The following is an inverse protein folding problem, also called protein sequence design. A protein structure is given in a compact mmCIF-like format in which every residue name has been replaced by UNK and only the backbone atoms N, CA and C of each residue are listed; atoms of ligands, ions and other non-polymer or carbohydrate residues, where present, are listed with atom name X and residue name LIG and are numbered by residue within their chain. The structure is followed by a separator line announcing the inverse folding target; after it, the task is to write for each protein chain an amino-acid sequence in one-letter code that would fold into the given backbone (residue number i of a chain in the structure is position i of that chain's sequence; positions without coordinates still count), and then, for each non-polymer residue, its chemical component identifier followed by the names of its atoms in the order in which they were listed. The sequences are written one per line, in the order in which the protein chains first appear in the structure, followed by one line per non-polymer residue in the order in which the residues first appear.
data_IF_291077142675
#
_entry.id   IF_291077142675
#
_cell.length_a   1.000
_cell.length_b   1.000
_cell.length_c   1.000
_cell.angle_alpha   90.00
_cell.angle_beta   90.00
_cell.angle_gamma   90.00
#
_symmetry.space_group_name_H-M   'P 1'
#
loop_
_entity.id
_entity.type
_entity.pdbx_description
1 polymer ?
#
# COMPACT_ATOMS: atom_id res chain seq x y z
N UNK A 1 -58.17 -10.27 2.42
CA UNK A 1 -58.87 -9.13 1.72
C UNK A 1 -58.25 -7.77 2.02
N UNK A 2 -57.50 -7.32 1.39
CA UNK A 2 -57.07 -6.35 0.23
C UNK A 2 -56.97 -5.34 0.95
N UNK A 3 -55.99 -4.31 0.80
CA UNK A 3 -55.37 -4.35 -0.58
C UNK A 3 -53.92 -2.95 -0.71
N UNK A 4 -53.38 -3.46 -1.38
CA UNK A 4 -52.36 -2.73 -1.68
C UNK A 4 -52.03 -1.56 -2.27
N UNK A 5 -51.10 -0.51 -1.15
CA UNK A 5 -51.38 1.13 -1.94
C UNK A 5 -49.65 1.13 -2.40
N UNK A 6 -49.50 1.39 -3.18
CA UNK A 6 -48.63 1.45 -4.52
C UNK A 6 -48.41 3.23 -4.28
N UNK A 7 -47.49 3.64 -3.82
CA UNK A 7 -46.80 4.98 -3.58
C UNK A 7 -45.82 5.17 -4.80
N UNK A 8 -45.91 5.79 -5.88
CA UNK A 8 -45.14 6.08 -6.47
C UNK A 8 -43.61 7.00 -6.42
N UNK A 9 -42.65 6.71 -6.91
CA UNK A 9 -41.20 7.06 -7.20
C UNK A 9 -41.34 8.22 -8.12
N UNK A 10 -40.94 9.49 -8.37
CA UNK A 10 -40.48 10.66 -9.43
C UNK A 10 -39.29 10.85 -10.06
N UNK A 11 -39.74 10.36 -11.41
CA UNK A 11 -38.14 10.30 -12.01
C UNK A 11 -37.93 11.30 -12.17
N UNK A 12 -36.62 11.62 -11.78
CA UNK A 12 -35.97 12.85 -12.08
C UNK A 12 -34.68 13.00 -12.99
N UNK A 13 -34.53 13.34 -13.99
CA UNK A 13 -33.43 13.29 -15.24
C UNK A 13 -32.38 14.18 -14.88
N UNK A 14 -31.27 13.81 -14.61
CA UNK A 14 -29.93 14.43 -14.70
C UNK A 14 -29.03 13.69 -15.86
N UNK A 15 -29.23 13.77 -17.20
CA UNK A 15 -28.18 13.64 -17.91
C UNK A 15 -26.84 14.72 -18.60
N UNK A 16 -26.07 13.89 -17.94
CA UNK A 16 -24.41 14.45 -18.02
C UNK A 16 -24.44 14.30 -19.35
N UNK A 17 -24.02 15.63 -20.14
CA UNK A 17 -23.45 15.63 -21.46
C UNK A 17 -22.07 15.36 -21.46
N UNK A 18 -21.62 14.62 -21.53
CA UNK A 18 -20.29 14.08 -21.76
C UNK A 18 -20.07 14.63 -23.46
N UNK A 19 -19.77 15.48 -23.80
CA UNK A 19 -18.97 16.26 -25.21
C UNK A 19 -17.53 15.11 -24.73
N UNK A 20 -17.88 14.73 -26.21
CA UNK A 20 -16.44 14.06 -26.25
C UNK A 20 -15.24 15.18 -27.15
N UNK A 21 -14.15 14.90 -26.50
CA UNK A 21 -13.02 15.57 -27.12
C UNK A 21 -12.22 14.54 -28.22
N UNK A 22 -12.64 14.63 -29.28
CA UNK A 22 -12.14 14.11 -30.30
C UNK A 22 -10.93 14.69 -30.81
N UNK A 23 -9.60 14.27 -30.40
CA UNK A 23 -8.64 15.21 -30.55
C UNK A 23 -8.27 14.87 -32.01
N UNK A 24 -8.32 16.12 -33.12
CA UNK A 24 -8.47 16.25 -34.35
C UNK A 24 -6.55 16.14 -34.45
N UNK A 25 -6.40 15.06 -35.36
CA UNK A 25 -4.84 14.87 -35.73
C UNK A 25 -5.25 15.64 -37.37
N UNK A 26 -4.10 16.34 -37.22
CA UNK A 26 -3.97 17.39 -38.42
C UNK A 26 -2.60 16.69 -39.32
N UNK A 27 -3.31 16.21 -40.83
CA UNK A 27 -2.23 15.89 -41.45
C UNK A 27 -1.40 16.86 -42.04
N UNK A 28 -0.25 17.06 -42.25
CA UNK A 28 0.78 17.67 -42.86
C UNK A 28 0.30 17.38 -44.26
N UNK A 29 -0.02 18.34 -44.76
CA UNK A 29 0.55 18.17 -47.00
C UNK A 29 1.55 17.96 -47.25
N UNK A 30 1.86 17.11 -47.42
CA UNK A 30 3.27 16.72 -48.41
C UNK A 30 3.00 16.98 -49.89
N UNK A 31 4.06 18.25 -49.77
CA UNK A 31 4.26 18.70 -51.58
C UNK A 31 5.74 18.85 -51.67
N UNK A 32 6.16 18.46 -53.03
CA UNK A 32 6.80 18.96 -53.92
C UNK A 32 7.70 17.27 -54.60
N UNK A 33 7.80 17.15 -55.90
CA UNK A 33 8.60 16.23 -56.10
C UNK A 33 10.11 16.37 -56.26
N UNK A 34 10.59 15.34 -55.83
CA UNK A 34 12.31 15.19 -55.95
C UNK A 34 13.04 14.58 -56.73
N UNK A 35 13.02 14.72 -57.70
CA UNK A 35 13.47 14.28 -59.48
C UNK A 35 14.87 14.03 -58.79
N UNK A 36 15.36 12.54 -58.39
CA UNK A 36 16.61 11.67 -58.36
C UNK A 36 17.01 10.81 -59.12
N UNK A 37 17.97 11.22 -59.76
CA UNK A 37 18.83 10.80 -60.86
C UNK A 37 19.08 9.12 -61.42
N UNK A 38 19.20 8.41 -61.65
CA UNK A 38 19.43 6.84 -61.81
C UNK A 38 20.69 7.19 -61.81
N UNK A 39 21.30 6.45 -60.53
CA UNK A 39 22.93 6.39 -60.22
C UNK A 39 23.27 4.94 -60.58
N UNK A 40 23.58 4.48 -61.54
CA UNK A 40 24.08 2.65 -61.72
C UNK A 40 24.43 1.97 -60.68
N UNK A 41 23.39 0.67 -60.53
CA UNK A 41 23.97 -0.24 -59.46
C UNK A 41 25.44 -1.03 -59.91
N UNK A 42 25.94 -1.00 -58.99
CA UNK A 42 27.25 -1.32 -59.39
C UNK A 42 27.49 -2.59 -57.86
N UNK A 43 27.09 -3.64 -58.77
CA UNK A 43 27.03 -4.99 -57.39
C UNK A 43 28.48 -5.30 -56.58
N UNK A 44 28.23 -4.77 -55.63
CA UNK A 44 29.52 -5.11 -54.51
C UNK A 44 29.07 -6.46 -54.29
N UNK A 45 29.55 -7.48 -54.25
CA UNK A 45 29.55 -8.44 -53.27
C UNK A 45 29.75 -8.55 -52.09
N UNK A 46 29.00 -8.78 -51.21
CA UNK A 46 29.30 -8.72 -49.57
C UNK A 46 29.41 -10.30 -49.47
N UNK A 47 30.59 -10.89 -48.82
CA UNK A 47 30.79 -12.16 -48.30
C UNK A 47 30.16 -12.61 -47.43
N UNK A 48 29.29 -13.63 -47.81
CA UNK A 48 28.14 -14.65 -46.77
C UNK A 48 29.04 -14.96 -45.44
N UNK A 49 29.91 -14.41 -45.17
CA UNK A 49 30.83 -14.86 -44.13
C UNK A 49 30.50 -13.95 -42.39
N UNK A 50 29.89 -12.37 -42.92
CA UNK A 50 30.02 -12.14 -42.46
C UNK A 50 28.69 -11.57 -41.42
N UNK A 51 27.50 -12.27 -42.08
CA UNK A 51 26.66 -12.72 -41.46
C UNK A 51 25.91 -13.78 -40.28
N UNK A 52 26.78 -14.32 -39.80
CA UNK A 52 26.67 -15.10 -38.80
C UNK A 52 27.47 -14.87 -37.07
N UNK A 53 28.04 -13.31 -37.07
CA UNK A 53 28.31 -13.09 -35.71
C UNK A 53 27.70 -12.22 -35.07
N UNK A 54 26.14 -11.66 -35.36
CA UNK A 54 25.23 -10.31 -34.92
C UNK A 54 24.26 -11.51 -33.48
N UNK A 55 24.34 -12.71 -33.73
CA UNK A 55 23.09 -13.25 -33.08
C UNK A 55 22.96 -13.96 -31.45
N UNK A 56 24.37 -13.73 -31.10
CA UNK A 56 25.14 -14.39 -29.86
C UNK A 56 25.50 -13.23 -28.65
N UNK A 57 24.91 -12.30 -28.19
CA UNK A 57 24.85 -11.54 -27.21
C UNK A 57 23.45 -10.81 -26.51
N UNK A 58 22.28 -11.14 -26.62
CA UNK A 58 20.90 -10.75 -25.92
C UNK A 58 20.78 -11.79 -25.29
N UNK A 59 21.71 -12.48 -23.97
CA UNK A 59 21.02 -12.84 -23.34
C UNK A 59 21.14 -11.71 -21.84
N UNK A 60 20.14 -11.12 -21.85
CA UNK A 60 19.22 -10.58 -20.22
C UNK A 60 19.79 -11.45 -19.27
N UNK A 61 21.26 -11.93 -18.72
CA UNK A 61 21.52 -12.17 -17.66
C UNK A 61 20.90 -11.56 -16.69
N UNK A 62 19.61 -11.55 -16.25
CA UNK A 62 18.82 -11.10 -15.70
C UNK A 62 19.93 -11.97 -14.15
N UNK A 63 20.59 -11.20 -13.91
CA UNK A 63 21.28 -11.60 -12.46
C UNK A 63 20.38 -12.25 -11.26
N UNK A 64 20.22 -13.71 -11.50
CA UNK A 64 19.25 -14.03 -10.38
C UNK A 64 19.59 -13.59 -8.92
N UNK A 65 18.28 -12.56 -8.73
CA UNK A 65 18.79 -12.36 -7.74
C UNK A 65 18.20 -12.84 -6.17
N UNK A 66 19.70 -12.54 -5.63
CA UNK A 66 19.31 -13.38 -4.23
C UNK A 66 18.76 -13.10 -3.18
N UNK A 67 17.94 -13.76 -2.34
CA UNK A 67 17.12 -12.88 -0.83
C UNK A 67 18.15 -12.59 -0.17
N UNK A 68 17.92 -12.00 0.49
CA UNK A 68 18.52 -11.20 1.97
C UNK A 68 19.28 -11.85 2.73
N UNK A 69 18.62 -13.57 2.78
CA UNK A 69 19.12 -14.40 3.83
C UNK A 69 19.64 -15.59 2.79
N UNK A 70 20.72 -16.44 3.79
CA UNK A 70 21.10 -17.70 2.65
C UNK A 70 20.29 -18.86 2.76
N UNK A 71 19.73 -19.03 1.49
CA UNK A 71 19.13 -20.17 1.30
C UNK A 71 19.32 -21.21 1.57
N UNK A 72 20.81 -22.04 1.69
CA UNK A 72 21.37 -23.06 2.87
C UNK A 72 20.42 -23.13 4.15
N UNK A 73 20.16 -21.98 4.64
CA UNK A 73 19.65 -21.88 6.00
C UNK A 73 18.42 -21.89 6.20
N UNK A 74 17.12 -21.56 5.04
CA UNK A 74 15.93 -21.51 5.10
C UNK A 74 15.04 -23.02 5.50
N UNK A 75 14.68 -22.26 6.86
CA UNK A 75 13.50 -22.93 7.57
C UNK A 75 12.19 -23.07 7.14
N UNK A 76 11.55 -21.85 6.91
CA UNK A 76 10.36 -21.36 7.10
C UNK A 76 9.51 -21.61 5.81
N UNK A 77 8.60 -21.98 5.46
CA UNK A 77 7.49 -22.49 4.14
C UNK A 77 7.81 -21.42 3.49
N UNK A 78 7.64 -20.00 3.56
CA UNK A 78 8.00 -18.68 3.26
C UNK A 78 9.23 -18.47 2.53
N UNK A 79 10.56 -18.75 3.33
CA UNK A 79 11.77 -18.92 3.32
C UNK A 79 12.01 -19.77 1.82
N UNK A 80 11.73 -21.18 2.08
CA UNK A 80 12.22 -21.81 0.86
C UNK A 80 11.71 -21.50 -0.26
N UNK A 81 9.94 -20.74 -0.11
CA UNK A 81 9.04 -20.44 -1.15
C UNK A 81 10.05 -19.53 -2.26
N UNK A 82 10.81 -18.26 -1.21
CA UNK A 82 11.34 -17.56 -1.54
C UNK A 82 12.39 -17.97 -2.49
N UNK A 83 13.67 -19.04 -2.05
CA UNK A 83 14.58 -19.57 -2.05
C UNK A 83 14.42 -20.42 -4.01
N UNK A 84 12.90 -20.77 -4.02
CA UNK A 84 12.55 -21.51 -5.23
C UNK A 84 12.07 -20.81 -6.34
N UNK A 85 11.60 -18.96 -5.97
CA UNK A 85 10.89 -18.54 -7.04
C UNK A 85 12.21 -16.68 -6.90
N UNK A 86 12.86 -16.79 -7.84
CA UNK A 86 13.21 -15.46 -8.32
C UNK A 86 12.66 -14.40 -8.14
N UNK A 87 11.44 -14.26 -8.51
CA UNK A 87 10.58 -12.88 -8.54
C UNK A 87 10.48 -12.42 -6.58
N UNK A 88 10.12 -13.55 -5.70
CA UNK A 88 9.88 -13.82 -4.04
C UNK A 88 11.23 -13.13 -3.98
N UNK A 89 12.94 -13.74 -4.36
CA UNK A 89 14.09 -13.27 -3.97
C UNK A 89 13.85 -11.85 -4.43
N UNK A 90 13.67 -11.52 -5.31
CA UNK A 90 13.61 -10.27 -5.63
C UNK A 90 12.95 -9.20 -4.58
N UNK A 91 11.63 -9.90 -4.59
CA UNK A 91 10.92 -8.85 -3.81
C UNK A 91 11.19 -9.14 -2.00
N UNK A 92 12.06 -10.09 -1.40
CA UNK A 92 12.63 -10.05 -0.52
C UNK A 92 14.02 -9.09 -0.42
N UNK A 93 14.63 -8.95 -1.50
CA UNK A 93 15.99 -8.74 -1.43
C UNK A 93 15.54 -7.09 -1.27
N UNK A 94 14.13 -6.58 -2.06
CA UNK A 94 13.67 -5.20 -2.08
C UNK A 94 12.74 -4.73 -0.72
N UNK A 95 12.12 -5.63 -0.35
CA UNK A 95 11.77 -5.33 1.74
C UNK A 95 13.34 -5.10 2.31
N UNK A 96 14.43 -6.22 2.20
CA UNK A 96 15.50 -5.45 2.63
C UNK A 96 16.22 -4.50 2.94
N UNK A 97 16.26 -3.87 1.45
CA UNK A 97 16.89 -2.75 1.06
C UNK A 97 16.25 -1.74 1.69
N UNK A 98 14.92 -1.82 1.65
CA UNK A 98 13.86 -0.56 1.95
C UNK A 98 13.64 -0.43 3.54
N UNK A 99 13.86 -1.74 4.06
CA UNK A 99 14.20 -2.11 5.79
C UNK A 99 15.17 -0.87 6.04
N UNK A 100 16.30 -0.74 5.72
CA UNK A 100 17.08 -0.74 5.80
C UNK A 100 17.71 0.49 5.83
N UNK A 101 16.94 0.90 4.67
CA UNK A 101 16.96 2.76 4.52
C UNK A 101 15.78 2.99 5.00
N UNK A 102 14.68 2.87 5.97
CA UNK A 102 13.87 3.47 7.53
C UNK A 102 14.97 3.25 8.05
N UNK A 103 15.20 2.65 8.71
CA UNK A 103 15.67 2.54 9.87
C UNK A 103 16.80 3.00 9.96
N UNK A 104 17.77 3.80 8.66
CA UNK A 104 18.41 4.56 8.91
C UNK A 104 17.94 6.19 8.93
N UNK A 105 16.91 6.49 8.32
CA UNK A 105 16.33 7.57 8.64
C UNK A 105 15.05 7.57 9.84
N UNK A 106 14.85 6.87 10.38
CA UNK A 106 14.63 6.98 11.80
C UNK A 106 14.94 7.41 13.05
N UNK A 107 14.29 7.88 13.76
CA UNK A 107 15.40 7.84 15.43
C UNK A 107 14.98 6.64 16.09
N UNK A 108 15.95 6.60 16.76
CA UNK A 108 15.80 5.35 17.70
C UNK A 108 14.75 4.85 18.69
N UNK A 109 13.54 5.11 18.55
CA UNK A 109 12.56 5.19 18.98
C UNK A 109 11.77 4.15 18.10
N UNK A 110 11.43 5.63 17.24
CA UNK A 110 10.29 4.92 15.72
C UNK A 110 11.35 3.56 15.34
N UNK A 111 12.45 3.29 14.81
CA UNK A 111 13.60 2.78 14.46
C UNK A 111 13.20 1.24 15.37
N UNK A 112 12.85 1.21 16.86
CA UNK A 112 11.81 0.33 17.40
C UNK A 112 11.12 -0.20 16.94
N UNK A 113 10.03 0.62 17.38
CA UNK A 113 8.65 0.57 16.67
C UNK A 113 8.69 -0.35 15.31
N UNK A 114 9.69 -0.20 14.63
CA UNK A 114 9.74 -0.47 13.04
C UNK A 114 10.20 -1.97 13.06
N UNK A 115 11.27 -2.06 14.04
CA UNK A 115 11.79 -3.49 13.85
C UNK A 115 10.50 -4.59 14.65
N UNK A 116 9.36 -4.20 15.41
CA UNK A 116 8.26 -4.77 16.13
C UNK A 116 7.61 -5.10 14.69
N UNK A 117 7.32 -3.74 14.04
CA UNK A 117 6.37 -4.23 12.85
C UNK A 117 6.64 -5.24 11.67
N UNK A 118 8.11 -4.95 11.11
CA UNK A 118 8.56 -5.71 10.55
C UNK A 118 9.35 -7.02 11.16
N UNK A 119 8.80 -7.23 12.31
CA UNK A 119 8.25 -8.74 12.99
C UNK A 119 7.28 -9.61 12.99
N UNK A 120 5.88 -8.59 13.23
CA UNK A 120 4.78 -9.08 12.16
C UNK A 120 4.90 -9.15 11.00
N UNK A 121 5.27 -8.19 10.06
CA UNK A 121 5.37 -8.66 8.61
C UNK A 121 6.22 -9.74 8.59
N UNK A 122 7.18 -10.60 8.93
CA UNK A 122 7.40 -11.61 8.96
C UNK A 122 6.80 -12.76 9.45
N UNK A 123 5.78 -12.63 10.15
CA UNK A 123 4.76 -13.38 10.91
C UNK A 123 3.75 -13.66 9.90
N UNK A 124 3.01 -12.38 9.70
CA UNK A 124 1.77 -12.30 8.49
C UNK A 124 3.04 -13.50 6.93
N UNK A 125 3.69 -13.29 6.42
CA UNK A 125 4.62 -14.15 5.61
C UNK A 125 4.80 -15.18 5.53
N UNK A 126 5.20 -15.69 6.69
CA UNK A 126 4.98 -17.03 6.86
C UNK A 126 3.60 -17.53 7.21
N UNK A 127 2.89 -16.99 7.46
CA UNK A 127 1.19 -17.39 7.73
C UNK A 127 0.52 -17.80 6.07
N UNK A 128 1.21 -16.83 5.34
CA UNK A 128 0.61 -16.45 4.05
C UNK A 128 1.27 -17.98 2.82
N UNK A 129 2.59 -18.05 3.26
CA UNK A 129 3.12 -18.88 2.76
C UNK A 129 2.60 -20.48 2.98
N UNK A 130 2.25 -20.78 4.33
CA UNK A 130 2.07 -21.69 4.96
C UNK A 130 0.34 -22.11 4.58
N UNK A 131 -0.25 -21.15 4.59
CA UNK A 131 -1.82 -20.98 4.04
C UNK A 131 -1.62 -21.44 2.54
N UNK A 132 -0.83 -21.47 1.77
CA UNK A 132 -0.63 -21.07 0.16
C UNK A 132 0.49 -22.56 0.26
N UNK A 133 1.06 -23.17 0.85
CA UNK A 133 2.06 -24.32 0.63
C UNK A 133 1.37 -25.58 -0.40
N UNK A 134 -0.14 -26.09 -0.50
CA UNK A 134 -0.26 -26.81 -1.65
C UNK A 134 -1.58 -26.28 -2.30
N UNK A 135 -1.44 -24.84 -2.40
CA UNK A 135 -2.76 -24.38 -3.25
C UNK A 135 -1.79 -24.04 -4.39
N UNK A 136 -2.59 -24.50 -5.81
CA UNK A 136 -1.75 -23.85 -7.26
C UNK A 136 -2.05 -22.42 -7.21
N UNK A 137 -0.53 -21.93 -7.74
CA UNK A 137 -0.90 -19.81 -7.72
C UNK A 137 -2.16 -19.37 -8.26
N UNK A 138 -2.52 -19.73 -9.05
CA UNK A 138 -4.26 -19.17 -10.17
C UNK A 138 -5.38 -19.61 -8.65
N UNK A 139 -5.06 -20.14 -7.70
CA UNK A 139 -6.23 -20.04 -6.91
C UNK A 139 -5.55 -19.52 -5.47
N UNK A 140 -4.74 -18.79 -5.20
CA UNK A 140 -4.23 -18.51 -4.13
C UNK A 140 -5.08 -16.50 -3.76
N UNK A 141 -5.97 -17.13 -2.97
CA UNK A 141 -6.33 -16.02 -2.29
C UNK A 141 -5.75 -14.61 -1.75
N UNK A 142 -4.67 -15.29 -1.70
CA UNK A 142 -3.48 -13.96 -1.14
C UNK A 142 -2.32 -14.67 -1.47
N UNK A 143 -1.99 -13.64 -2.29
CA UNK A 143 -0.65 -13.45 -2.78
C UNK A 143 0.61 -13.20 -2.43
N UNK A 144 1.75 -14.10 -1.77
CA UNK A 144 2.54 -13.66 -1.31
C UNK A 144 3.83 -12.85 -1.86
N UNK A 145 4.00 -12.86 -2.95
CA UNK A 145 4.80 -11.89 -3.80
C UNK A 145 4.17 -10.75 -3.99
N UNK A 146 2.97 -10.47 -4.03
CA UNK A 146 2.05 -9.04 -3.90
C UNK A 146 2.17 -8.72 -2.35
N UNK A 147 1.91 -9.04 -1.30
CA UNK A 147 2.12 -8.93 0.03
C UNK A 147 3.27 -8.23 0.58
N UNK A 148 4.48 -9.29 -0.20
CA UNK A 148 6.02 -8.47 -0.20
C UNK A 148 6.93 -7.14 -0.92
N UNK A 149 5.37 -6.90 -2.00
CA UNK A 149 6.11 -5.70 -3.09
C UNK A 149 5.13 -4.48 -1.96
N UNK A 150 3.95 -5.02 -1.52
CA UNK A 150 3.84 -3.79 -0.37
C UNK A 150 4.35 -3.23 0.67
N UNK A 151 5.26 -4.25 1.53
CA UNK A 151 5.64 -4.08 1.89
C UNK A 151 7.07 -3.29 2.05
N UNK A 152 7.81 -3.74 0.45
CA UNK A 152 8.90 -3.02 -0.08
C UNK A 152 8.43 -1.37 -0.22
N UNK A 153 6.93 -1.35 -0.71
CA UNK A 153 6.70 -0.09 -1.44
C UNK A 153 6.35 0.75 0.11
N UNK A 154 5.63 0.01 1.11
CA UNK A 154 5.45 1.11 2.52
C UNK A 154 6.51 1.36 3.19
N UNK A 155 7.91 0.45 3.02
CA UNK A 155 8.86 1.05 3.64
C UNK A 155 9.95 1.83 3.11
N UNK A 156 9.77 2.10 1.52
CA UNK A 156 10.42 3.24 0.74
C UNK A 156 9.89 3.94 0.54
N UNK A 157 8.06 4.45 1.15
CA UNK A 157 7.44 5.12 1.27
C UNK A 157 7.44 6.37 2.59
N UNK A 158 8.32 5.77 3.46
CA UNK A 158 8.50 6.11 5.15
C UNK A 158 9.42 7.56 4.90
N UNK A 159 9.04 8.45 5.48
CA UNK A 159 9.25 9.91 5.74
C UNK A 159 9.24 10.42 7.24
N UNK A 160 10.43 11.03 7.64
CA UNK A 160 10.30 11.79 8.65
C UNK A 160 9.81 12.78 8.70
N UNK A 161 8.58 12.79 10.05
CA UNK A 161 7.71 13.61 10.46
C UNK A 161 8.44 15.43 10.15
N UNK A 162 7.11 16.47 10.01
CA UNK A 162 7.31 17.32 10.98
C UNK A 162 7.54 17.73 12.03
N UNK A 163 8.35 17.88 13.05
CA UNK A 163 8.03 18.07 14.53
C UNK A 163 6.63 18.69 15.16
N UNK A 164 6.38 19.45 14.64
CA UNK A 164 5.31 19.97 14.69
C UNK A 164 3.94 19.43 14.39
N UNK A 165 3.70 18.81 13.76
CA UNK A 165 2.44 18.56 12.58
C UNK A 165 2.27 16.92 12.48
N UNK A 166 0.87 16.84 12.97
CA UNK A 166 -0.19 15.36 12.27
C UNK A 166 -0.31 15.12 10.92
N UNK A 167 -0.68 16.14 10.35
CA UNK A 167 -1.16 16.20 8.73
C UNK A 167 0.03 14.85 8.06
N UNK A 168 -0.66 14.35 7.73
CA UNK A 168 -0.49 13.10 6.61
C UNK A 168 -0.90 12.09 6.54
N UNK A 169 -0.64 10.95 5.80
CA UNK A 169 -0.86 9.36 6.37
C UNK A 169 -0.40 8.60 6.95
N UNK A 170 -0.80 8.34 7.56
CA UNK A 170 0.56 7.01 8.72
C UNK A 170 0.23 6.14 8.55
N UNK A 171 0.86 5.36 8.25
CA UNK A 171 1.00 4.05 8.00
C UNK A 171 1.53 2.53 9.05
N UNK A 172 1.01 1.29 8.81
CA UNK A 172 1.79 0.44 9.75
C UNK A 172 1.56 -0.93 8.48
N UNK A 173 2.08 -2.16 8.98
CA UNK A 173 1.49 -3.64 8.99
C UNK A 173 -0.09 -3.93 9.28
N UNK A 174 -0.47 -2.82 9.62
CA UNK A 174 -1.81 -3.10 10.23
C UNK A 174 -3.13 -2.38 9.10
N UNK A 175 -2.33 -1.77 8.79
CA UNK A 175 -3.32 -0.12 8.39
C UNK A 175 -2.72 0.90 8.79
N UNK A 176 -3.56 2.09 8.33
CA UNK A 176 -3.52 3.54 8.16
C UNK A 176 -4.41 4.53 9.16
N UNK A 177 -3.31 5.46 9.58
CA UNK A 177 -4.03 6.81 10.45
C UNK A 177 -4.06 7.73 8.93
N UNK A 178 -5.14 8.29 8.27
CA UNK A 178 -5.27 9.82 7.60
C UNK A 178 -5.87 11.02 8.56
N UNK A 179 -4.61 11.93 8.64
CA UNK A 179 -4.56 13.09 9.58
C UNK A 179 -4.86 14.27 8.52
N UNK A 180 -5.66 15.31 8.39
CA UNK A 180 -6.14 16.34 7.70
C UNK A 180 -6.07 17.42 7.97
N UNK A 181 -5.90 18.69 7.53
CA UNK A 181 -6.55 19.80 8.35
C UNK A 181 -7.87 20.26 7.97
N UNK A 182 -8.58 20.47 9.10
CA UNK A 182 -10.23 21.28 8.37
C UNK A 182 -10.16 23.18 8.86
N UNK A 183 -9.14 22.84 9.90
CA UNK A 183 -8.76 24.69 9.77
C UNK A 183 -7.62 24.81 10.47
N UNK A 184 -6.86 25.87 10.77
CA UNK A 184 -5.73 26.31 11.74
C UNK A 184 -6.07 25.64 13.15
N UNK A 185 -7.50 24.95 13.44
CA UNK A 185 -7.48 24.89 14.79
C UNK A 185 -8.19 23.61 15.18
N UNK A 186 -8.10 22.81 13.53
CA UNK A 186 -8.82 21.72 14.24
C UNK A 186 -8.58 20.44 12.89
N UNK A 187 -8.14 19.53 13.32
CA UNK A 187 -7.82 18.19 12.29
C UNK A 187 -9.18 17.21 12.06
N UNK A 188 -9.20 16.62 11.05
CA UNK A 188 -10.23 15.73 10.94
C UNK A 188 -9.30 14.42 11.07
N UNK A 189 -9.25 12.87 11.94
CA UNK A 189 -8.65 11.61 11.65
C UNK A 189 -9.99 10.85 11.48
N UNK A 190 -9.50 9.99 10.59
CA UNK A 190 -9.49 8.78 9.80
C UNK A 190 -8.59 8.00 10.13
N UNK A 191 -9.11 6.57 11.25
CA UNK A 191 -7.77 5.52 11.17
C UNK A 191 -8.91 4.27 10.78
N UNK A 192 -8.17 3.43 9.81
CA UNK A 192 -8.56 1.87 9.41
C UNK A 192 -7.68 0.82 9.60
N UNK A 193 -7.82 -0.42 10.29
CA UNK A 193 -6.47 -1.06 10.89
C UNK A 193 -7.23 -2.34 10.95
N UNK A 194 -6.64 -3.40 10.56
CA UNK A 194 -7.54 -4.95 10.83
C UNK A 194 -6.03 -5.65 10.63
N UNK A 195 -6.28 -6.94 10.69
CA UNK A 195 -5.84 -8.28 10.73
C UNK A 195 -5.10 -8.31 9.07
N UNK A 196 -4.32 -8.40 8.74
CA UNK A 196 -3.56 -7.79 6.80
C UNK A 196 -3.95 -8.84 6.38
N UNK A 197 -4.43 -10.16 6.98
CA UNK A 197 -4.55 -11.65 5.70
C UNK A 197 -6.15 -11.80 5.67
N UNK A 198 -6.76 -11.45 7.09
CA UNK A 198 -8.21 -11.91 7.54
C UNK A 198 -9.09 -10.89 7.09
N UNK A 199 -8.42 -9.69 7.60
CA UNK A 199 -9.46 -8.71 7.68
C UNK A 199 -10.65 -8.62 9.01
N UNK A 200 -10.29 -9.44 9.78
CA UNK A 200 -10.78 -9.49 11.31
C UNK A 200 -9.98 -8.57 12.30
N UNK A 201 -11.08 -7.90 12.94
CA UNK A 201 -10.70 -7.42 14.36
C UNK A 201 -10.67 -5.61 13.89
N UNK A 202 -11.52 -5.55 12.43
CA UNK A 202 -11.29 -3.92 11.18
C UNK A 202 -11.75 -3.11 12.59
N UNK A 203 -11.31 -1.66 12.53
CA UNK A 203 -11.41 -1.19 13.48
C UNK A 203 -11.29 0.42 12.57
N UNK A 204 -12.68 1.22 12.34
CA UNK A 204 -12.80 2.25 11.35
C UNK A 204 -13.41 2.98 12.41
N UNK A 205 -12.43 4.21 12.51
CA UNK A 205 -12.46 5.16 13.60
C UNK A 205 -12.43 6.23 12.99
N UNK A 206 -12.73 7.42 13.15
CA UNK A 206 -12.79 8.89 12.72
C UNK A 206 -13.35 9.91 13.53
N UNK A 207 -13.36 11.22 12.88
CA UNK A 207 -13.73 12.36 13.15
C UNK A 207 -12.70 13.59 13.73
N UNK A 208 -13.42 15.00 13.91
CA UNK A 208 -12.81 16.25 13.78
C UNK A 208 -12.22 16.32 15.24
N UNK A 209 -11.19 16.60 15.72
CA UNK A 209 -10.76 17.05 17.02
C UNK A 209 -9.58 18.80 17.22
N UNK A 210 -9.71 19.12 18.02
CA UNK A 210 -8.92 20.29 18.24
C UNK A 210 -7.45 19.99 18.08
N UNK A 211 -6.55 20.71 16.96
CA UNK A 211 -5.20 20.98 17.22
C UNK A 211 -4.92 20.91 18.25
N UNK A 212 -3.90 20.14 19.64
CA UNK A 212 -2.92 19.90 20.37
C UNK A 212 -1.88 19.38 20.06
N UNK A 213 -0.99 19.27 21.31
CA UNK A 213 0.55 18.64 20.96
C UNK A 213 0.22 17.13 21.30
N UNK A 214 -1.17 16.13 22.09
CA UNK A 214 -1.75 15.45 21.29
C UNK A 214 -2.99 15.36 21.71
N UNK A 215 -3.45 14.33 20.74
CA UNK A 215 -5.11 14.22 19.63
C UNK A 215 -6.09 13.14 20.64
N UNK A 216 -6.84 13.65 20.84
CA UNK A 216 -7.64 12.53 21.55
C UNK A 216 -9.03 13.03 20.74
N UNK A 217 -9.24 11.88 20.21
CA UNK A 217 -10.90 11.24 19.93
C UNK A 217 -11.85 10.82 20.48
N UNK A 218 -13.06 11.23 20.99
CA UNK A 218 -13.97 10.37 21.45
C UNK A 218 -14.63 9.28 20.75
N UNK A 219 -14.55 8.11 20.70
CA UNK A 219 -15.53 7.08 20.48
C UNK A 219 -17.04 7.12 20.62
N UNK A 220 -17.58 7.32 19.27
CA UNK A 220 -19.16 7.68 19.44
C UNK A 220 -19.86 6.67 18.84
N UNK A 221 -20.94 6.42 19.07
CA UNK A 221 -21.77 5.90 18.90
C UNK A 221 -22.71 6.21 17.08
N UNK A 222 -23.54 5.43 16.69
CA UNK A 222 -24.38 5.93 15.75
C UNK A 222 -24.86 7.02 15.29
N UNK A 223 -25.93 7.33 16.97
CA UNK A 223 -25.97 8.99 17.29
C UNK A 223 -25.28 9.83 17.37
N UNK A 224 -24.24 9.50 18.11
CA UNK A 224 -22.91 11.01 17.74
C UNK A 224 -23.13 10.44 19.59
N UNK A 225 -23.02 9.74 20.17
CA UNK A 225 -23.17 9.58 21.94
C UNK A 225 -21.92 9.03 22.21
N UNK A 226 -21.12 9.22 23.15
CA UNK A 226 -20.18 8.71 23.72
C UNK A 226 -20.24 7.33 23.83
N UNK A 227 -19.11 6.31 23.51
CA UNK A 227 -19.69 5.22 24.03
C UNK A 227 -18.59 4.89 25.43
N UNK A 228 -17.76 5.83 26.05
CA UNK A 228 -17.04 5.44 26.99
C UNK A 228 -15.72 4.96 26.30
N UNK A 229 -15.64 4.57 25.41
CA UNK A 229 -13.72 4.79 24.55
C UNK A 229 -13.96 5.99 24.13
N UNK A 230 -11.96 6.29 24.11
CA UNK A 230 -11.26 7.35 23.14
C UNK A 230 -10.22 6.51 22.67
N UNK A 231 -9.54 7.27 21.54
CA UNK A 231 -7.74 7.21 20.81
C UNK A 231 -7.46 8.49 21.03
N UNK A 232 -6.09 8.19 21.82
CA UNK A 232 -4.90 8.95 21.92
C UNK A 232 -4.06 8.78 20.80
N UNK A 233 -4.46 9.96 20.26
CA UNK A 233 -2.46 9.92 19.09
C UNK A 233 -1.42 10.95 19.60
N UNK A 234 -0.12 10.85 19.77
CA UNK A 234 1.23 11.38 19.99
C UNK A 234 1.93 10.59 19.31
N UNK A 235 3.09 12.01 18.95
CA UNK A 235 4.05 11.49 18.47
C UNK A 235 5.28 11.17 19.31
N UNK A 236 5.79 10.04 19.04
CA UNK A 236 6.96 8.99 19.68
C UNK A 236 7.88 9.16 18.74
N UNK A 237 8.55 10.51 19.16
CA UNK A 237 10.14 10.68 18.03
C UNK A 237 9.33 10.49 16.58
N UNK A 238 10.36 10.00 15.59
CA UNK A 238 9.48 10.13 14.48
C UNK A 238 8.38 9.10 13.59
N UNK A 239 7.87 8.25 14.87
CA UNK A 239 6.44 7.88 15.04
C UNK A 239 4.82 8.24 15.54
N UNK A 240 4.47 8.25 15.38
CA UNK A 240 2.56 8.53 15.58
C UNK A 240 2.08 7.11 16.62
N UNK A 241 2.01 7.17 17.67
CA UNK A 241 1.34 6.42 18.19
C UNK A 241 -0.01 6.48 18.81
N UNK A 242 -1.28 5.25 18.56
CA UNK A 242 -2.20 5.22 18.65
C UNK A 242 -2.77 4.59 20.68
N UNK A 243 -3.20 5.30 20.90
CA UNK A 243 -3.85 4.54 22.27
C UNK A 243 -4.99 4.14 22.45
N UNK A 244 -5.77 2.74 22.44
CA UNK A 244 -7.06 2.90 23.13
C UNK A 244 -7.26 2.97 24.30
N UNK A 245 -8.28 3.82 24.72
CA UNK A 245 -8.53 3.35 26.11
C UNK A 245 -10.31 3.60 26.57
N UNK A 246 -10.16 3.46 28.01
CA UNK A 246 -11.49 3.59 28.44
C UNK A 246 -12.10 2.39 28.75
N UNK A 247 -13.25 2.30 29.16
CA UNK A 247 -13.92 0.96 30.05
C UNK A 247 -15.40 0.88 29.65
N UNK A 248 -15.62 1.60 28.71
CA UNK A 248 -16.84 1.11 27.72
C UNK A 248 -18.11 1.64 28.60
N UNK A 249 -19.32 1.78 28.03
CA UNK A 249 -20.57 1.93 28.82
C UNK A 249 -21.56 0.91 28.45
N UNK A 250 -22.59 0.37 28.99
CA UNK A 250 -23.65 -0.67 28.81
C UNK A 250 -23.05 -1.90 28.59
N UNK A 251 -22.44 -1.90 29.45
CA UNK A 251 -21.25 -3.56 29.49
C UNK A 251 -20.27 -3.97 28.30
N UNK A 252 -19.95 -2.54 27.33
CA UNK A 252 -19.16 -3.04 26.66
C UNK A 252 -17.37 -3.33 26.69
N UNK A 253 -17.09 -4.29 26.17
CA UNK A 253 -15.43 -4.53 26.60
C UNK A 253 -14.69 -3.45 25.55
N UNK A 254 -15.21 -3.34 24.55
CA UNK A 254 -14.98 -2.98 23.40
C UNK A 254 -15.18 -1.78 22.65
N UNK A 255 -14.35 -0.85 21.82
CA UNK A 255 -15.54 -0.12 20.96
C UNK A 255 -16.01 -0.56 19.91
N UNK A 256 -17.12 -0.13 19.78
CA UNK A 256 -18.37 -0.46 18.73
C UNK A 256 -17.98 0.11 17.23
N UNK A 257 -16.66 0.55 16.96
CA UNK A 257 -15.95 1.16 16.00
C UNK A 257 -15.41 -0.24 15.78
N UNK A 258 -14.87 -1.13 16.61
CA UNK A 258 -14.22 -1.92 16.21
C UNK A 258 -14.71 -3.51 16.38
N UNK A 259 -14.54 -4.70 15.06
CA UNK A 259 -15.01 -5.22 14.96
C UNK A 259 -14.58 -6.37 16.24
N UNK A 260 -14.80 -7.50 16.51
CA UNK A 260 -15.04 -8.55 17.96
C UNK A 260 -13.25 -8.55 18.00
N UNK A 261 -12.66 -8.51 18.77
CA UNK A 261 -10.96 -8.34 19.32
C UNK A 261 -10.41 -7.21 18.31
N UNK A 262 -10.82 -6.44 17.93
CA UNK A 262 -10.28 -5.11 17.27
C UNK A 262 -9.38 -4.72 18.26
N UNK A 263 -8.75 -3.76 17.45
CA UNK A 263 -7.92 -3.02 18.38
C UNK A 263 -6.87 -1.82 17.52
N UNK A 264 -7.53 -0.55 17.91
CA UNK A 264 -7.03 0.91 16.93
C UNK A 264 -5.73 1.03 17.87
N UNK A 265 -4.84 0.39 18.66
CA UNK A 265 -3.81 0.56 19.10
C UNK A 265 -2.69 0.49 18.38
N UNK A 266 -1.60 1.21 18.30
CA UNK A 266 -0.43 0.93 16.94
C UNK A 266 0.72 1.52 17.30
N UNK A 267 1.49 1.64 16.47
CA UNK A 267 2.50 2.45 16.05
C UNK A 267 2.81 2.73 14.63
N UNK A 268 2.13 3.78 14.24
CA UNK A 268 2.59 4.28 12.37
C UNK A 268 3.64 5.18 11.77
N UNK A 269 4.39 5.31 10.96
CA UNK A 269 4.88 5.77 10.20
C UNK A 269 4.42 6.85 9.14
N UNK A 270 4.88 7.86 9.18
CA UNK A 270 4.42 8.92 7.99
C UNK A 270 4.95 8.28 7.41
N UNK A 271 4.03 7.88 5.96
CA UNK A 271 4.25 7.66 4.73
C UNK A 271 3.78 9.31 3.30
N UNK A 272 4.89 8.87 2.23
CA UNK A 272 4.09 9.66 1.30
C UNK A 272 2.58 9.62 0.64
N UNK A 273 1.87 10.81 0.42
CA UNK A 273 0.79 10.49 0.13
C UNK A 273 0.47 10.30 -1.27
N UNK A 274 0.22 9.23 -1.53
CA UNK A 274 0.06 8.37 -3.07
C UNK A 274 -1.31 9.65 -3.62
N UNK A 275 -1.06 10.39 -4.77
CA UNK A 275 -1.55 11.49 -5.60
C UNK A 275 -2.58 10.36 -6.38
#
# INVERSE_FOLDING_TARGET
MAGSETGRLPAGLVAARIAGIAGSWREEKAGGPMISKAGKAGLVAVPLAMLAALLLANGDARALSKPSFDCAKAASTAEKAICADPALAQADADVAKSYAAALKLLDARAGKALRDDQSDFIRYRDQIADFNKDTPKDKQTVDLAEFMHDRATFLADIRKPSVAGFIGTWSSMRGTVEIKAVSAVRLEISEEVAEPISGNGLCEIGGTVKLRNELRLVDTDDDNKPTGFSFTFRHSGDALVVEQSGDGKDGRTQPPSCGANGHADGTFFLTEQRK
#
